data_IF_475779448047
#
_entry.id   IF_475779448047
#
_cell.length_a   1.000
_cell.length_b   1.000
_cell.length_c   1.000
_cell.angle_alpha   90.00
_cell.angle_beta   90.00
_cell.angle_gamma   90.00
#
_symmetry.space_group_name_H-M   'P 1'
#
loop_
_entity.id
_entity.type
_entity.pdbx_description
1 polymer ?
#
# COMPACT_ATOMS: atom_id res chain seq x y z
N UNK A 1 15.88 0.40 1.91
CA UNK A 1 16.15 -0.83 0.50
C UNK A 1 15.64 -0.21 -0.49
N UNK A 2 16.67 -0.84 -1.65
CA UNK A 2 16.61 -0.44 -3.15
C UNK A 2 14.99 -0.59 -3.65
N UNK A 3 14.75 -2.03 -3.25
CA UNK A 3 13.34 -2.52 -3.85
C UNK A 3 12.06 -1.33 -2.94
N UNK A 4 11.97 -0.93 -1.61
CA UNK A 4 11.38 -0.26 -0.77
C UNK A 4 11.07 1.12 -1.76
N UNK A 5 12.37 1.75 -2.31
CA UNK A 5 12.05 3.21 -3.02
C UNK A 5 11.84 2.99 -4.99
N UNK A 6 11.77 1.63 -5.46
CA UNK A 6 11.20 1.53 -6.62
C UNK A 6 9.74 1.18 -6.23
N UNK A 7 9.41 -0.05 -5.12
CA UNK A 7 7.53 0.60 -4.77
C UNK A 7 7.24 1.54 -4.53
N UNK A 8 7.82 2.86 -4.56
CA UNK A 8 7.49 3.60 -4.15
C UNK A 8 6.99 4.58 -5.36
N UNK A 9 7.90 4.15 -5.81
CA UNK A 9 7.45 4.76 -7.34
C UNK A 9 6.56 4.51 -8.07
N UNK A 10 6.43 3.25 -8.19
CA UNK A 10 5.09 2.92 -8.98
C UNK A 10 3.91 3.39 -8.11
N UNK A 11 4.00 3.16 -6.47
CA UNK A 11 2.59 3.61 -5.94
C UNK A 11 2.49 5.18 -6.27
N UNK A 12 3.44 6.05 -6.40
CA UNK A 12 3.70 7.47 -6.88
C UNK A 12 3.01 7.46 -7.70
N UNK A 13 2.90 6.73 -8.92
CA UNK A 13 2.79 7.05 -10.20
C UNK A 13 1.39 6.66 -10.53
N UNK A 14 0.65 5.16 -9.74
CA UNK A 14 -0.36 4.88 -9.38
C UNK A 14 -1.76 5.62 -8.95
N UNK A 15 -1.22 7.06 -8.15
CA UNK A 15 -2.12 7.86 -7.77
C UNK A 15 -2.83 8.96 -9.18
N UNK A 16 -2.63 8.91 -10.54
CA UNK A 16 -3.17 9.11 -11.11
C UNK A 16 -3.62 8.13 -12.22
N UNK A 17 -3.84 6.63 -12.26
CA UNK A 17 -4.30 5.72 -12.55
C UNK A 17 -5.30 5.04 -11.53
N UNK A 18 -5.18 4.78 -10.28
CA UNK A 18 -6.09 4.35 -9.39
C UNK A 18 -6.94 5.32 -8.09
N UNK A 19 -7.96 5.04 -8.13
CA UNK A 19 -8.95 6.00 -7.12
C UNK A 19 -8.26 5.32 -5.22
N UNK A 20 -8.16 3.74 -5.21
CA UNK A 20 -7.74 3.03 -4.32
C UNK A 20 -6.80 1.90 -4.84
N UNK A 21 -6.44 1.55 -3.73
CA UNK A 21 -5.88 -0.04 -3.88
C UNK A 21 -5.88 -0.40 -2.36
N UNK A 22 -5.83 -1.49 -2.44
CA UNK A 22 -5.90 -2.96 -0.96
C UNK A 22 -5.19 -3.65 -1.11
N UNK A 23 -4.50 -4.22 0.05
CA UNK A 23 -3.09 -5.07 0.10
C UNK A 23 -3.86 -6.14 1.36
N UNK A 24 -4.00 -7.12 1.02
CA UNK A 24 -3.84 -8.00 2.33
C UNK A 24 -2.53 -9.26 1.92
N UNK A 25 -2.75 -9.76 2.35
CA UNK A 25 -1.83 -11.75 2.61
C UNK A 25 -2.53 -12.29 1.41
N UNK A 26 -3.51 -12.33 0.85
CA UNK A 26 -4.25 -12.93 -0.53
C UNK A 26 -3.65 -12.34 -1.58
N UNK A 27 -4.13 -11.21 -1.82
CA UNK A 27 -3.82 -9.96 -3.33
C UNK A 27 -4.02 -8.61 -3.24
N UNK A 28 -3.48 -8.12 -4.42
CA UNK A 28 -3.95 -6.56 -4.29
C UNK A 28 -5.18 -6.86 -5.17
N UNK A 29 -5.67 -5.24 -4.68
CA UNK A 29 -7.12 -5.27 -5.45
C UNK A 29 -6.50 -3.40 -5.64
N UNK A 30 -6.73 -3.02 -7.10
CA UNK A 30 -6.59 -1.86 -7.34
C UNK A 30 -7.94 -1.04 -8.15
N UNK A 31 -8.62 -0.09 -7.61
CA UNK A 31 -9.77 0.31 -7.96
C UNK A 31 -9.20 1.43 -8.87
N UNK A 32 -8.84 1.49 -9.86
CA UNK A 32 -8.77 2.08 -11.21
C UNK A 32 -9.89 3.27 -11.62
N UNK A 33 -9.54 4.55 -11.86
CA UNK A 33 -10.26 5.55 -12.24
C UNK A 33 -11.13 5.63 -13.56
N UNK A 34 -10.24 5.33 -14.35
CA UNK A 34 -11.12 4.66 -15.53
C UNK A 34 -11.26 2.95 -16.09
N UNK A 35 -12.34 2.87 -15.51
CA UNK A 35 -12.73 1.50 -15.24
C UNK A 35 -12.93 1.14 -16.76
N UNK A 36 -13.26 1.66 -17.94
CA UNK A 36 -13.38 1.46 -19.36
C UNK A 36 -11.84 0.97 -20.54
N UNK A 37 -10.84 1.76 -19.66
CA UNK A 37 -10.15 0.80 -20.06
C UNK A 37 -9.46 -0.67 -19.65
N UNK A 38 -9.78 -1.57 -20.13
CA UNK A 38 -9.25 -2.96 -19.82
C UNK A 38 -8.38 -3.25 -20.16
N UNK A 39 -7.76 -3.13 -20.86
CA UNK A 39 -6.62 -3.65 -21.94
C UNK A 39 -5.31 -2.73 -20.96
N UNK A 40 -5.59 -1.28 -20.31
CA UNK A 40 -4.19 -0.73 -19.84
C UNK A 40 -4.52 -0.87 -18.30
N UNK A 41 -5.75 -0.88 -17.92
CA UNK A 41 -5.86 -1.15 -16.61
C UNK A 41 -5.56 -2.80 -16.32
N UNK A 42 -5.61 -3.91 -17.27
CA UNK A 42 -5.10 -5.50 -17.10
C UNK A 42 -3.41 -5.04 -17.38
N UNK A 43 -2.51 -4.60 -17.96
CA UNK A 43 -1.09 -4.23 -18.18
C UNK A 43 -0.68 -3.48 -16.72
N UNK A 44 -0.97 -2.63 -16.16
CA UNK A 44 -1.01 -2.32 -14.67
C UNK A 44 -0.68 -3.05 -13.85
N UNK A 45 -1.93 -3.81 -13.62
CA UNK A 45 -2.27 -5.45 -12.80
C UNK A 45 -1.29 -6.22 -12.63
N UNK A 46 -0.58 -6.66 -14.00
CA UNK A 46 0.39 -7.39 -14.25
C UNK A 46 1.78 -6.81 -13.61
N UNK A 47 2.22 -5.44 -13.82
CA UNK A 47 3.14 -5.36 -13.12
C UNK A 47 2.96 -5.28 -11.69
N UNK A 48 1.96 -4.48 -11.08
CA UNK A 48 1.49 -5.05 -9.62
C UNK A 48 1.84 -6.19 -8.89
N UNK A 49 0.89 -7.25 -9.58
CA UNK A 49 1.46 -8.59 -8.87
C UNK A 49 2.68 -9.03 -9.41
N UNK A 50 3.38 -8.17 -10.32
CA UNK A 50 5.00 -8.79 -9.69
C UNK A 50 5.73 -8.33 -8.64
N UNK A 51 5.10 -7.04 -8.10
CA UNK A 51 5.91 -7.30 -6.84
C UNK A 51 5.54 -7.83 -5.95
N UNK A 52 4.85 -8.59 -5.80
CA UNK A 52 3.87 -9.39 -4.23
C UNK A 52 4.13 -9.07 -3.14
N UNK A 53 3.46 -7.63 -3.30
CA UNK A 53 2.90 -6.68 -1.92
C UNK A 53 2.40 -7.38 -0.71
N UNK A 54 1.51 -8.74 -1.37
CA UNK A 54 1.03 -9.25 -0.06
C UNK A 54 2.01 -10.53 0.14
N UNK A 55 2.90 -10.68 0.06
CA UNK A 55 3.74 -12.00 0.97
C UNK A 55 4.53 -10.53 2.11
N UNK A 56 4.38 -9.77 1.89
CA UNK A 56 4.77 -8.62 2.87
C UNK A 56 3.90 -8.79 4.45
N UNK A 57 2.44 -8.68 4.23
CA UNK A 57 1.23 -8.52 4.99
C UNK A 57 1.21 -9.37 5.89
N UNK A 58 1.46 -10.70 5.60
CA UNK A 58 0.96 -11.30 6.84
C UNK A 58 -0.25 -10.93 7.71
N UNK A 59 -0.63 -10.30 8.36
CA UNK A 59 -2.05 -10.21 9.47
C UNK A 59 -2.30 -8.71 8.81
N UNK A 60 -1.54 -8.19 8.32
CA UNK A 60 -2.35 -6.47 7.97
C UNK A 60 -3.19 -6.07 7.09
N UNK A 61 -3.45 -5.47 6.99
CA UNK A 61 -4.47 -5.25 5.61
C UNK A 61 -4.39 -3.52 5.73
N UNK A 62 -3.83 -3.33 3.84
CA UNK A 62 -3.76 -1.71 3.93
C UNK A 62 -4.62 -1.17 2.94
N UNK A 63 -5.40 -0.23 3.21
CA UNK A 63 -6.21 0.35 2.37
C UNK A 63 -5.33 2.02 1.77
N UNK A 64 -4.66 2.11 0.62
CA UNK A 64 -4.11 3.69 0.34
C UNK A 64 -5.41 3.99 -1.03
N UNK A 65 -5.61 5.11 -0.32
CA UNK A 65 -6.88 5.89 -0.66
C UNK A 65 -5.95 7.51 -1.77
N UNK A 66 -6.33 7.69 -2.96
CA UNK A 66 -5.98 8.29 -3.42
C UNK A 66 -6.41 9.42 -3.52
N UNK A 67 -8.29 8.97 -3.34
CA UNK A 67 -8.60 10.43 -3.54
C UNK A 67 -9.00 11.34 -2.19
N UNK A 68 -9.19 10.57 -1.16
CA UNK A 68 -8.68 11.24 0.46
C UNK A 68 -7.54 11.51 0.79
N UNK A 69 -6.08 10.96 0.01
CA UNK A 69 -4.78 11.27 0.55
C UNK A 69 -4.19 10.57 1.52
N UNK A 70 -5.26 9.08 1.78
CA UNK A 70 -4.63 8.78 3.23
C UNK A 70 -4.23 7.10 3.41
N UNK A 71 -3.43 6.61 4.25
CA UNK A 71 -2.73 5.16 4.05
C UNK A 71 -3.51 4.72 5.53
N UNK A 72 -4.55 3.57 5.27
CA UNK A 72 -4.94 2.88 6.71
C UNK A 72 -4.67 1.85 6.66
N UNK A 73 -3.75 1.57 8.10
CA UNK A 73 -3.10 0.09 7.98
C UNK A 73 -4.35 -0.28 9.31
N UNK A 74 -4.67 -1.76 8.99
CA UNK A 74 -5.46 -2.69 9.75
C UNK A 74 -4.47 -3.97 10.11
N UNK A 75 -4.56 -4.52 11.84
CA UNK A 75 -4.52 -5.11 11.79
C UNK A 75 -5.28 -6.34 13.12
N UNK A 76 -6.34 -6.90 12.76
CA UNK A 76 -7.54 -7.28 14.26
C UNK A 76 -8.04 -6.21 14.39
N UNK A 77 -8.23 -5.73 15.68
CA UNK A 77 -8.72 -4.34 15.96
C UNK A 77 -8.08 -3.48 15.77
N UNK A 78 -6.81 -3.30 15.69
CA UNK A 78 -5.50 -1.97 15.57
C UNK A 78 -5.55 -1.67 14.20
N UNK A 79 -6.15 -0.03 14.20
CA UNK A 79 -5.87 0.39 13.10
C UNK A 79 -4.95 2.15 13.46
N UNK A 80 -4.71 2.28 12.44
CA UNK A 80 -3.72 3.42 12.27
C UNK A 80 -3.83 4.13 10.50
N UNK A 81 -3.94 5.04 10.84
CA UNK A 81 -4.48 6.19 9.69
C UNK A 81 -3.50 7.51 9.43
N UNK A 82 -2.55 7.51 8.09
CA UNK A 82 -1.75 8.37 7.77
C UNK A 82 -2.92 9.44 6.97
N UNK A 83 -2.75 10.51 7.58
CA UNK A 83 -4.05 11.39 7.08
C UNK A 83 -2.56 12.57 5.60
N UNK A 84 -2.97 12.77 4.63
CA UNK A 84 -1.91 13.22 3.47
C UNK A 84 -1.01 12.72 3.07
N UNK A 85 -1.69 11.64 3.08
CA UNK A 85 0.18 10.30 3.08
C UNK A 85 1.27 10.98 4.02
N UNK A 86 1.31 11.26 5.04
CA UNK A 86 2.02 10.65 6.23
C UNK A 86 3.67 12.26 5.78
N UNK A 87 4.12 11.57 6.83
CA UNK A 87 5.70 12.63 6.40
C UNK A 87 6.56 12.54 5.19
N UNK A 88 6.20 11.05 4.40
CA UNK A 88 6.53 11.20 3.70
C UNK A 88 5.97 11.47 1.99
N UNK A 89 4.46 11.64 2.33
CA UNK A 89 3.64 12.39 1.31
C UNK A 89 3.38 11.14 -0.13
N UNK A 90 3.00 11.27 -1.37
CA UNK A 90 2.96 10.31 -2.17
C UNK A 90 4.18 9.70 -2.45
N UNK A 91 5.23 10.21 -2.38
CA UNK A 91 6.64 9.62 -2.57
C UNK A 91 7.03 8.38 -1.80
N UNK A 92 6.24 8.17 -0.37
CA UNK A 92 6.86 7.30 0.16
C UNK A 92 5.68 6.45 1.01
N UNK A 93 4.76 6.32 0.22
CA UNK A 93 3.53 5.46 0.66
C UNK A 93 4.22 4.06 1.14
N UNK A 94 5.28 3.68 0.23
CA UNK A 94 5.41 2.00 1.01
C UNK A 94 6.16 2.35 1.89
N UNK A 95 7.22 2.81 2.04
CA UNK A 95 8.34 3.40 3.04
C UNK A 95 7.29 3.57 4.57
N UNK A 96 6.47 4.33 4.45
CA UNK A 96 5.33 4.52 5.90
C UNK A 96 5.12 2.97 6.17
N UNK A 97 4.31 2.40 5.15
CA UNK A 97 3.30 1.15 5.54
C UNK A 97 4.58 0.34 6.07
N UNK A 98 5.65 0.17 5.65
CA UNK A 98 7.29 -0.97 6.13
C UNK A 98 7.15 -0.17 7.64
N UNK A 99 7.23 0.54 8.28
CA UNK A 99 7.91 1.79 9.49
C UNK A 99 6.83 1.29 10.32
N UNK A 100 5.24 1.74 9.77
CA UNK A 100 4.43 1.14 10.74
C UNK A 100 4.24 -0.18 11.35
N UNK A 101 4.36 -1.21 10.52
CA UNK A 101 4.58 -2.87 10.07
C UNK A 101 5.67 -2.73 11.35
N UNK A 102 6.70 -2.19 11.53
CA UNK A 102 7.95 -2.34 11.91
C UNK A 102 8.05 -2.15 13.49
N UNK A 103 7.36 -0.75 13.70
CA UNK A 103 7.17 -0.45 14.49
C UNK A 103 6.29 -1.62 15.59
N UNK A 104 4.81 -1.82 14.93
CA UNK A 104 3.94 -2.60 15.97
C UNK A 104 4.89 -4.24 16.01
N UNK A 105 5.61 -4.82 15.17
CA UNK A 105 6.20 -5.69 15.28
C UNK A 105 7.52 -5.68 16.38
N UNK A 106 8.11 -4.91 16.78
CA UNK A 106 8.79 -4.42 17.49
C UNK A 106 8.34 -4.16 18.61
N UNK A 107 7.55 -3.11 19.28
CA UNK A 107 6.32 -3.40 20.50
C UNK A 107 6.10 -4.85 21.10
N UNK A 108 5.54 -5.58 19.85
CA UNK A 108 5.35 -6.79 20.37
C UNK A 108 6.37 -8.11 20.96
N UNK A 109 7.46 -8.03 20.16
CA UNK A 109 8.43 -8.28 21.00
C UNK A 109 9.10 -8.16 22.37
N UNK A 110 9.58 -6.38 22.46
CA UNK A 110 9.50 -6.27 23.99
C UNK A 110 8.77 -6.56 24.70
N UNK A 111 6.91 -6.61 24.36
CA UNK A 111 6.29 -6.91 25.44
C UNK A 111 6.34 -8.80 25.95
N UNK A 112 6.90 -9.23 25.28
CA UNK A 112 7.40 -11.30 25.61
C UNK A 112 8.71 -11.06 26.16
#
# INVERSE_FOLDING_TARGET
MLKAKFIDKILEVMQEEADRIWIDNKEVTVCFKDSKDVDGNAEILKHIYTLKLNEVMGEYKIRIDYEFKNIEIHKGTKFVCLRGFGKYGVTGIWSMILEEIEEDRNKMEEEQ
#
